data_IF_361937280706
#
_entry.id   IF_361937280706
#
_cell.length_a   1.000
_cell.length_b   1.000
_cell.length_c   1.000
_cell.angle_alpha   90.00
_cell.angle_beta   90.00
_cell.angle_gamma   90.00
#
_symmetry.space_group_name_H-M   'P 1'
#
loop_
_entity.id
_entity.type
_entity.pdbx_description
1 polymer ?
#
# COMPACT_ATOMS: atom_id res chain seq x y z
N UNK A 1 -2.12 11.14 19.41
CA UNK A 1 -2.93 10.98 18.40
C UNK A 1 -3.04 9.80 17.83
N UNK A 2 -1.73 9.69 16.88
CA UNK A 2 -1.02 8.73 16.17
C UNK A 2 -1.31 7.29 16.65
N UNK A 3 -0.93 6.63 18.04
CA UNK A 3 -0.67 5.44 18.17
C UNK A 3 -2.28 4.55 18.07
N UNK A 4 -3.30 5.29 18.19
CA UNK A 4 -4.59 4.75 18.33
C UNK A 4 -5.05 4.36 16.77
N UNK A 5 -5.06 5.60 15.68
CA UNK A 5 -5.27 5.15 14.36
C UNK A 5 -3.94 3.91 13.81
N UNK A 6 -2.59 4.09 14.32
CA UNK A 6 -2.04 2.58 13.85
C UNK A 6 -2.29 1.61 14.43
N UNK A 7 -2.77 1.42 15.39
CA UNK A 7 -3.04 -0.07 16.38
C UNK A 7 -4.20 -0.14 15.57
N UNK A 8 -5.44 1.13 14.90
CA UNK A 8 -6.38 0.49 14.68
C UNK A 8 -6.29 -0.08 12.74
N UNK A 9 -5.15 0.50 12.05
CA UNK A 9 -4.75 -0.03 11.04
C UNK A 9 -4.21 -1.53 11.10
N UNK A 10 -3.76 -1.78 12.28
CA UNK A 10 -3.14 -2.93 12.25
C UNK A 10 -3.86 -4.09 12.04
N UNK A 11 -4.83 -3.70 13.18
CA UNK A 11 -6.15 -4.48 13.33
C UNK A 11 -7.06 -5.32 12.45
N UNK A 12 -7.31 -4.03 11.43
CA UNK A 12 -7.69 -3.93 10.04
C UNK A 12 -6.86 -5.06 8.98
N UNK A 13 -5.60 -5.03 9.27
CA UNK A 13 -4.61 -5.86 8.71
C UNK A 13 -4.64 -7.24 8.95
N UNK A 14 -4.62 -7.31 10.30
CA UNK A 14 -4.98 -8.90 10.55
C UNK A 14 -6.64 -9.34 10.59
N UNK A 15 -7.25 -9.03 10.49
CA UNK A 15 -8.57 -9.29 10.05
C UNK A 15 -8.65 -9.38 8.43
N UNK A 16 -7.74 -8.43 7.85
CA UNK A 16 -7.97 -9.34 6.03
C UNK A 16 -6.77 -10.53 5.86
N UNK A 17 -5.85 -10.24 6.63
CA UNK A 17 -4.91 -11.64 6.94
C UNK A 17 -5.77 -12.81 7.04
N UNK A 18 -6.57 -12.62 7.95
CA UNK A 18 -7.44 -13.93 8.40
C UNK A 18 -8.16 -14.71 7.65
N UNK A 19 -8.33 -13.99 6.62
CA UNK A 19 -10.22 -14.09 5.64
C UNK A 19 -9.89 -15.25 4.88
N UNK A 20 -8.71 -15.57 5.12
CA UNK A 20 -8.71 -17.15 3.81
C UNK A 20 -8.45 -16.39 2.25
N UNK A 21 -9.05 -15.27 1.93
CA UNK A 21 -8.72 -14.36 0.81
C UNK A 21 -7.57 -14.58 0.56
N UNK A 22 -7.35 -14.66 -1.45
CA UNK A 22 -6.35 -13.91 -2.01
C UNK A 22 -6.34 -12.38 -1.64
N UNK A 23 -5.59 -11.71 -0.44
CA UNK A 23 -5.26 -10.75 -0.59
C UNK A 23 -4.33 -10.19 -0.80
N UNK A 24 -4.00 -8.58 -1.08
CA UNK A 24 -3.14 -7.58 -0.87
C UNK A 24 -3.11 -6.61 -0.14
N UNK A 25 -2.41 -6.29 0.93
CA UNK A 25 -2.47 -5.04 1.58
C UNK A 25 -1.26 -4.24 1.06
N UNK A 26 -1.49 -3.00 0.10
CA UNK A 26 -1.01 -1.82 -0.22
C UNK A 26 -0.87 -0.78 0.75
N UNK A 27 0.66 -0.68 1.10
CA UNK A 27 0.91 0.71 2.37
C UNK A 27 1.40 1.70 1.51
N UNK A 28 0.52 3.38 1.50
CA UNK A 28 1.07 4.27 0.97
C UNK A 28 1.71 5.54 1.75
N UNK A 29 2.59 6.09 1.49
CA UNK A 29 3.00 7.20 2.18
C UNK A 29 1.59 8.49 2.63
N UNK A 30 2.12 9.29 2.68
CA UNK A 30 1.39 10.62 2.56
C UNK A 30 0.43 11.00 1.21
N UNK A 31 -0.85 10.52 1.27
CA UNK A 31 -1.30 10.99 0.12
C UNK A 31 -1.62 12.43 -0.35
N UNK A 32 -1.11 12.96 -1.41
CA UNK A 32 -1.37 14.16 -2.35
C UNK A 32 -2.37 13.81 -3.55
N UNK A 33 -3.02 15.66 -3.28
CA UNK A 33 -3.77 15.58 -4.95
C UNK A 33 -3.22 16.47 -6.27
N UNK A 34 -2.14 16.45 -5.95
CA UNK A 34 -1.85 16.77 -7.35
C UNK A 34 -1.39 16.03 -8.48
N UNK A 35 -1.04 16.22 -9.77
CA UNK A 35 -0.81 15.20 -10.71
C UNK A 35 0.40 13.86 -10.44
N UNK A 36 -0.36 12.97 -11.12
CA UNK A 36 0.53 11.93 -10.42
C UNK A 36 1.75 12.21 -11.78
N UNK A 37 2.74 11.50 -11.11
CA UNK A 37 4.24 10.69 -11.82
C UNK A 37 4.06 9.78 -12.89
N UNK A 38 2.82 9.17 -13.15
CA UNK A 38 2.71 8.03 -13.78
C UNK A 38 3.41 6.78 -13.25
N UNK A 39 4.09 6.90 -12.08
CA UNK A 39 5.09 5.71 -12.11
C UNK A 39 5.16 5.82 -10.44
N UNK A 40 5.66 4.65 -9.48
CA UNK A 40 5.77 4.27 -8.11
C UNK A 40 7.12 3.49 -8.11
N UNK A 41 7.32 3.48 -6.67
CA UNK A 41 8.31 2.65 -6.37
C UNK A 41 7.66 1.60 -5.10
N UNK A 42 7.99 0.26 -5.60
CA UNK A 42 7.60 -0.56 -4.26
C UNK A 42 8.35 -1.59 -3.63
N UNK A 43 7.88 -2.29 -2.45
CA UNK A 43 8.71 -3.04 -1.92
C UNK A 43 7.85 -3.77 -1.35
N UNK A 44 7.90 -5.14 -1.58
CA UNK A 44 7.11 -5.96 -0.55
C UNK A 44 8.15 -6.87 0.64
N UNK A 45 7.31 -7.12 1.63
CA UNK A 45 7.37 -7.00 2.79
C UNK A 45 8.29 -6.39 4.04
N UNK A 46 8.96 -4.80 2.70
CA UNK A 46 9.49 -3.82 3.79
C UNK A 46 9.21 -2.88 3.49
N UNK A 47 9.68 -1.96 3.21
CA UNK A 47 9.18 -0.31 3.67
C UNK A 47 10.07 0.19 2.05
N UNK A 48 9.43 1.33 1.40
CA UNK A 48 10.18 1.91 0.40
C UNK A 48 11.57 2.94 1.20
N UNK A 49 12.48 2.81 0.96
CA UNK A 49 12.86 3.92 1.56
C UNK A 49 13.01 5.55 1.09
N UNK A 50 12.79 6.37 1.43
CA UNK A 50 12.55 8.09 1.12
C UNK A 50 11.54 8.32 0.17
N UNK A 51 10.44 7.28 0.03
CA UNK A 51 9.34 7.86 -0.82
C UNK A 51 8.22 8.23 0.67
N UNK A 52 8.32 9.41 1.26
CA UNK A 52 7.33 10.19 2.00
C UNK A 52 5.81 10.10 1.69
N UNK A 53 5.71 10.60 0.08
CA UNK A 53 4.49 11.04 -0.65
C UNK A 53 4.48 10.34 -2.28
N UNK A 54 2.91 10.10 -1.90
CA UNK A 54 2.56 9.64 -3.37
C UNK A 54 1.33 10.29 -3.84
N UNK A 55 1.06 10.37 -5.18
CA UNK A 55 0.01 11.34 -5.65
C UNK A 55 -1.04 10.21 -5.81
N UNK A 56 -2.16 10.34 -5.28
CA UNK A 56 -3.31 9.61 -5.50
C UNK A 56 -3.60 9.15 -6.83
N UNK A 57 -3.47 9.72 -8.14
CA UNK A 57 -2.83 8.82 -9.27
C UNK A 57 -2.39 7.78 -9.44
N UNK A 58 -1.23 7.96 -9.03
CA UNK A 58 -0.02 6.73 -8.89
C UNK A 58 -0.14 5.56 -7.81
N UNK A 59 -1.28 6.51 -6.51
CA UNK A 59 -1.94 5.28 -6.12
C UNK A 59 -2.78 4.23 -7.15
N UNK A 60 -3.32 4.87 -7.20
CA UNK A 60 -4.53 4.12 -8.65
C UNK A 60 -3.71 3.60 -8.73
N UNK A 61 -2.57 3.48 -10.40
CA UNK A 61 -1.68 2.85 -10.75
C UNK A 61 -1.33 1.57 -10.01
N UNK A 62 -0.98 1.90 -8.92
CA UNK A 62 -0.14 0.70 -8.07
C UNK A 62 -1.19 -0.34 -7.94
N UNK A 63 -2.47 0.26 -7.12
CA UNK A 63 -3.48 -0.92 -6.90
C UNK A 63 -4.02 -1.59 -8.42
N UNK A 64 -4.09 -1.01 -9.55
CA UNK A 64 -3.97 -1.45 -10.66
C UNK A 64 -3.46 -2.49 -11.00
N UNK A 65 -1.90 -2.29 -10.83
CA UNK A 65 -0.83 -3.11 -10.98
C UNK A 65 -0.94 -4.47 -10.16
N UNK A 66 -1.12 -4.50 -9.22
CA UNK A 66 -1.05 -5.51 -8.12
C UNK A 66 -2.35 -6.20 -7.43
N UNK A 67 -3.47 -5.67 -8.14
CA UNK A 67 -4.64 -6.03 -8.39
C UNK A 67 -4.92 -7.63 -9.57
N UNK A 68 -3.70 -7.25 -10.45
CA UNK A 68 -3.43 -7.96 -11.77
C UNK A 68 -1.88 -8.86 -11.46
N UNK A 69 -1.76 -8.67 -10.10
CA UNK A 69 -0.02 -9.88 -10.09
C UNK A 69 -0.25 -10.84 -8.80
N UNK A 70 -0.16 -11.69 -9.69
CA UNK A 70 -0.52 -13.26 -8.75
C UNK A 70 0.48 -13.36 -7.82
N UNK A 71 2.07 -12.70 -7.47
CA UNK A 71 2.69 -12.45 -7.07
C UNK A 71 2.69 -11.93 -5.87
N UNK A 72 1.45 -10.70 -5.96
CA UNK A 72 1.32 -9.97 -4.41
C UNK A 72 0.55 -10.39 -3.44
N UNK A 73 -0.33 -11.92 -4.08
CA UNK A 73 -0.91 -12.53 -3.03
C UNK A 73 -0.34 -13.24 -1.84
N UNK A 74 -1.50 -12.38 -0.69
CA UNK A 74 -0.94 -12.72 0.80
C UNK A 74 0.13 -12.37 0.91
N UNK A 75 0.68 -10.72 0.30
CA UNK A 75 1.77 -9.85 0.58
C UNK A 75 1.53 -8.77 0.92
N UNK A 76 2.38 -8.12 1.57
CA UNK A 76 1.98 -6.33 2.16
C UNK A 76 3.38 -6.04 0.98
N UNK A 77 2.66 -5.21 0.26
CA UNK A 77 3.49 -4.09 -0.22
C UNK A 77 3.17 -2.58 0.08
N UNK A 78 4.82 -2.17 0.06
CA UNK A 78 4.57 -0.42 0.72
C UNK A 78 4.89 -0.14 -0.85
N UNK A 79 4.21 0.88 -0.82
CA UNK A 79 4.34 2.01 -2.11
C UNK A 79 5.52 3.82 -1.68
N UNK A 80 5.41 4.29 -2.73
CA UNK A 80 5.97 5.66 -2.47
C UNK A 80 6.85 6.10 -4.15
N UNK A 81 6.65 7.46 -3.97
CA UNK A 81 6.36 8.30 -5.71
C UNK A 81 8.36 8.41 -5.89
#
# INVERSE_FOLDING_TARGET
MLKHAFADMRRAEDVVRASGLDWTIVRPPRLTDGAGKGRYRAAVDRNVLGGFTLARADLGLALLDHAADPASVRRVVSVGG
#
